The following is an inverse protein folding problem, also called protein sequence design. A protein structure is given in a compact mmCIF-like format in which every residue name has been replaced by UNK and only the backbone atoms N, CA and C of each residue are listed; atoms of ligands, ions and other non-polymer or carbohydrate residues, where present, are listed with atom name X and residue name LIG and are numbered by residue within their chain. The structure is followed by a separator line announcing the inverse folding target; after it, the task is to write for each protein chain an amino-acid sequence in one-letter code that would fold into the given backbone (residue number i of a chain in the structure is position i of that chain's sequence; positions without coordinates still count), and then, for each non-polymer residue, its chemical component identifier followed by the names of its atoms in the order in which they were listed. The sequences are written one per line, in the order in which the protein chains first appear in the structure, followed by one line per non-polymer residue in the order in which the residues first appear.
data_IF_939893196335
#
_entry.id   IF_939893196335
#
_cell.length_a   1.000
_cell.length_b   1.000
_cell.length_c   1.000
_cell.angle_alpha   90.00
_cell.angle_beta   90.00
_cell.angle_gamma   90.00
#
_symmetry.space_group_name_H-M   'P 1'
#
loop_
_entity.id
_entity.type
_entity.pdbx_description
1 polymer ?
#
# COMPACT_ATOMS: atom_id res chain seq x y z
N UNK A 1 -4.35 3.28 25.63
CA UNK A 1 -5.11 2.83 24.54
C UNK A 1 -4.31 1.41 24.39
N UNK A 2 -5.04 0.22 24.52
CA UNK A 2 -4.83 -1.41 24.18
C UNK A 2 -4.91 -2.02 22.79
N UNK A 3 -3.43 -2.40 22.57
CA UNK A 3 -3.10 -2.59 21.51
C UNK A 3 -2.78 -4.34 21.31
N UNK A 4 -2.87 -5.00 20.41
CA UNK A 4 -2.67 -6.49 20.01
C UNK A 4 -1.88 -6.48 18.93
N UNK A 5 -0.57 -7.23 18.77
CA UNK A 5 -0.06 -7.48 17.79
C UNK A 5 0.20 -8.80 16.76
N UNK A 6 -0.11 -8.95 16.12
CA UNK A 6 0.09 -10.37 14.91
C UNK A 6 1.57 -9.58 13.85
N UNK A 7 2.04 -10.73 14.12
CA UNK A 7 3.33 -10.81 12.69
C UNK A 7 4.10 -12.20 12.87
N UNK A 8 3.97 -12.78 11.56
CA UNK A 8 5.06 -14.30 11.67
C UNK A 8 5.99 -13.76 11.67
N UNK A 9 6.71 -12.76 11.51
CA UNK A 9 8.15 -12.30 11.60
C UNK A 9 8.70 -11.92 13.01
N UNK A 10 9.48 -12.38 13.81
CA UNK A 10 9.89 -12.40 15.24
C UNK A 10 10.17 -10.74 15.46
N UNK A 11 11.06 -10.67 14.28
CA UNK A 11 12.09 -9.37 14.45
C UNK A 11 10.78 -8.01 13.92
N UNK A 12 9.93 -8.08 13.08
CA UNK A 12 8.67 -7.06 12.83
C UNK A 12 8.12 -7.10 13.72
N UNK A 13 7.93 -8.34 14.36
CA UNK A 13 7.00 -7.71 15.58
C UNK A 13 7.57 -7.59 17.02
N UNK A 14 8.40 -7.54 17.21
CA UNK A 14 9.46 -7.40 18.48
C UNK A 14 9.61 -5.60 17.89
N UNK A 15 9.97 -5.60 17.17
CA UNK A 15 9.82 -3.72 16.56
C UNK A 15 9.07 -2.93 16.59
N UNK A 16 7.64 -3.70 15.99
CA UNK A 16 6.29 -2.98 16.06
C UNK A 16 6.09 -2.89 17.70
N UNK A 17 6.18 -3.81 18.78
CA UNK A 17 5.99 -3.56 19.98
C UNK A 17 6.82 -2.76 20.17
N UNK A 18 7.91 -2.72 19.79
CA UNK A 18 8.81 -1.98 20.69
C UNK A 18 8.67 0.01 20.31
N UNK A 19 8.12 -0.09 19.43
CA UNK A 19 7.73 1.30 18.62
C UNK A 19 6.54 1.64 19.30
N UNK A 20 5.53 0.69 19.25
CA UNK A 20 3.88 1.15 20.13
C UNK A 20 4.42 1.95 21.39
N UNK A 21 5.19 0.84 22.38
CA UNK A 21 5.07 0.86 23.80
C UNK A 21 5.83 2.55 23.75
N UNK A 22 6.95 2.47 22.79
CA UNK A 22 7.59 4.24 22.86
C UNK A 22 6.50 5.44 22.79
N UNK A 23 5.41 4.66 22.14
CA UNK A 23 3.98 6.06 22.03
C UNK A 23 3.37 5.98 23.30
N UNK A 24 3.52 5.40 24.43
CA UNK A 24 2.93 4.81 25.42
C UNK A 24 1.71 4.36 25.32
N UNK A 25 1.33 3.51 24.40
CA UNK A 25 0.17 2.92 24.16
C UNK A 25 0.49 0.99 24.99
N UNK A 26 -0.27 0.49 25.33
CA UNK A 26 -0.30 -0.68 26.01
C UNK A 26 -0.63 -1.84 25.26
N UNK A 27 0.53 -2.45 25.04
CA UNK A 27 0.38 -3.57 24.22
C UNK A 27 -0.16 -5.02 25.32
N UNK A 28 -1.08 -5.25 24.85
CA UNK A 28 -2.04 -6.43 25.97
C UNK A 28 -1.11 -7.78 25.45
N UNK A 29 -1.05 -8.07 23.97
CA UNK A 29 -0.38 -8.98 23.69
C UNK A 29 0.35 -9.37 22.25
N UNK A 30 0.81 -10.62 22.11
CA UNK A 30 1.63 -10.54 20.81
C UNK A 30 1.52 -11.87 20.35
N UNK A 31 0.94 -11.93 19.00
CA UNK A 31 1.26 -13.35 18.46
C UNK A 31 2.06 -13.49 16.88
N UNK A 32 2.19 -14.56 16.50
CA UNK A 32 2.83 -14.98 15.26
C UNK A 32 1.62 -15.55 14.17
N UNK A 33 0.57 -16.23 14.39
CA UNK A 33 -0.44 -16.47 13.58
C UNK A 33 -1.91 -15.87 13.37
N UNK A 34 -2.78 -15.89 12.54
CA UNK A 34 -3.80 -15.32 12.34
C UNK A 34 -5.23 -16.08 13.58
N UNK A 35 -4.98 -17.18 13.54
CA UNK A 35 -5.78 -18.29 14.14
C UNK A 35 -5.53 -17.34 15.82
N UNK A 36 -4.51 -17.76 16.57
CA UNK A 36 -3.68 -16.95 18.07
C UNK A 36 -4.97 -15.93 17.93
N UNK A 37 -4.65 -14.28 16.76
CA UNK A 37 -4.57 -13.45 16.53
C UNK A 37 -6.52 -13.24 16.96
N UNK A 38 -7.12 -14.12 16.14
CA UNK A 38 -8.45 -13.60 16.02
C UNK A 38 -8.87 -13.98 17.87
N UNK A 39 -8.53 -15.43 18.44
CA UNK A 39 -8.92 -15.71 19.76
C UNK A 39 -8.29 -14.78 20.73
N UNK A 40 -7.25 -14.03 20.52
CA UNK A 40 -7.12 -13.06 21.62
C UNK A 40 -7.86 -11.58 21.40
N UNK A 41 -8.20 -11.24 19.90
CA UNK A 41 -8.64 -10.10 19.74
C UNK A 41 -9.68 -10.41 20.38
N UNK A 42 -10.74 -11.83 20.02
CA UNK A 42 -12.34 -12.30 21.17
C UNK A 42 -12.47 -12.16 21.95
N UNK A 43 -11.25 -12.79 23.17
CA UNK A 43 -10.87 -12.45 24.25
C UNK A 43 -10.59 -11.56 24.94
N UNK A 44 -10.09 -10.15 24.67
CA UNK A 44 -9.25 -9.46 25.38
C UNK A 44 -10.18 -7.87 24.68
N UNK A 45 -10.45 -8.12 23.21
CA UNK A 45 -10.73 -7.24 22.59
C UNK A 45 -10.49 -5.30 23.23
N UNK A 46 -9.19 -5.57 21.98
CA UNK A 46 -8.61 -4.66 21.88
C UNK A 46 -9.30 -3.13 21.62
N UNK A 47 -8.72 -1.92 21.94
CA UNK A 47 -8.92 -0.95 20.84
C UNK A 47 -8.57 -0.91 19.01
N UNK A 48 -7.37 -1.43 19.49
CA UNK A 48 -7.05 -1.79 17.75
C UNK A 48 -5.77 -2.92 17.95
N UNK A 49 -6.29 -3.66 17.02
CA UNK A 49 -5.01 -5.20 16.61
C UNK A 49 -4.51 -4.44 15.18
N UNK A 50 -3.30 -4.48 15.09
CA UNK A 50 -1.89 -4.25 14.02
C UNK A 50 -1.67 -5.75 13.85
N UNK A 51 -2.06 -6.07 12.40
CA UNK A 51 -1.88 -7.44 11.65
C UNK A 51 -1.06 -7.35 10.51
N UNK A 52 -0.15 -8.48 10.47
CA UNK A 52 0.42 -8.67 9.09
C UNK A 52 -0.81 -9.28 8.26
N UNK A 53 -0.65 -8.95 7.19
CA UNK A 53 -1.71 -10.08 6.04
C UNK A 53 -1.11 -11.11 6.00
N UNK A 54 0.06 -11.31 5.85
CA UNK A 54 0.57 -12.97 5.80
C UNK A 54 1.50 -13.24 6.96
N UNK A 55 0.28 -14.13 7.15
CA UNK A 55 0.28 -15.16 8.61
C UNK A 55 -0.42 -16.63 8.37
N UNK A 56 0.53 -17.57 8.71
CA UNK A 56 -0.19 -18.93 9.27
C UNK A 56 -1.58 -19.30 9.80
N UNK A 57 -1.97 -19.86 9.09
CA UNK A 57 -3.96 -20.26 9.78
C UNK A 57 -4.54 -19.48 9.31
N UNK A 58 -4.67 -18.48 9.23
CA UNK A 58 -5.61 -17.33 9.04
C UNK A 58 -4.45 -15.72 8.82
N UNK A 59 -5.14 -15.19 7.21
CA UNK A 59 -4.34 -14.45 6.71
C UNK A 59 -5.02 -13.06 8.00
N UNK A 60 -4.32 -12.01 7.12
CA UNK A 60 -4.70 -10.58 8.15
C UNK A 60 -6.40 -9.88 7.70
N UNK A 61 -6.26 -10.75 6.37
CA UNK A 61 -7.62 -10.20 5.88
C UNK A 61 -8.42 -10.90 6.22
N UNK A 62 -8.37 -12.19 6.23
CA UNK A 62 -9.25 -13.28 7.22
C UNK A 62 -9.87 -12.91 8.46
N UNK A 63 -8.74 -12.67 9.42
CA UNK A 63 -8.81 -12.01 10.52
C UNK A 63 -9.64 -10.27 10.46
N UNK A 64 -9.77 -9.84 9.79
CA UNK A 64 -10.25 -8.34 9.72
C UNK A 64 -11.79 -8.90 9.60
N UNK A 65 -11.94 -9.96 8.17
CA UNK A 65 -13.53 -10.07 8.02
C UNK A 65 -14.70 -10.97 9.13
N UNK A 66 -13.41 -11.42 9.63
CA UNK A 66 -14.25 -11.91 10.48
C UNK A 66 -14.28 -11.72 12.26
N UNK A 67 -13.61 -10.20 12.03
CA UNK A 67 -14.12 -9.17 13.68
C UNK A 67 -15.05 -8.34 13.00
N UNK A 68 -14.91 -7.96 12.01
CA UNK A 68 -16.13 -7.76 11.28
C UNK A 68 -17.40 -8.12 11.14
N UNK A 69 -17.54 -9.51 10.67
CA UNK A 69 -18.80 -10.25 11.32
C UNK A 69 -19.26 -10.89 12.43
N UNK A 70 -18.61 -10.22 12.94
CA UNK A 70 -18.73 -10.94 14.54
C UNK A 70 -18.91 -9.08 15.57
N UNK A 71 -19.31 -7.82 14.67
CA UNK A 71 -19.36 -7.06 15.33
C UNK A 71 -18.70 -6.48 16.35
N UNK A 72 -17.43 -6.59 16.32
CA UNK A 72 -16.22 -6.61 17.70
C UNK A 72 -16.02 -4.82 17.34
N UNK A 73 -15.85 -3.97 18.33
CA UNK A 73 -15.03 -3.06 17.96
C UNK A 73 -13.79 -2.69 17.70
N UNK A 74 -12.99 -3.60 17.68
CA UNK A 74 -11.89 -3.64 17.85
C UNK A 74 -11.46 -2.79 16.23
N UNK A 75 -10.79 -2.12 16.22
CA UNK A 75 -10.19 -1.58 14.48
C UNK A 75 -8.72 -1.70 14.33
N UNK A 76 -9.19 -2.68 13.37
CA UNK A 76 -8.04 -3.56 12.28
C UNK A 76 -7.14 -2.50 11.71
N UNK A 77 -5.42 -2.65 11.65
CA UNK A 77 -4.74 -1.41 11.13
C UNK A 77 -3.67 -3.25 10.13
N UNK A 78 -3.39 -2.65 9.07
CA UNK A 78 -3.05 -3.59 8.61
C UNK A 78 -1.31 -3.36 8.28
N UNK A 79 -0.40 -4.19 8.98
CA UNK A 79 1.08 -3.66 8.70
C UNK A 79 1.68 -4.68 7.67
N UNK A 80 1.97 -4.40 6.35
CA UNK A 80 2.01 -5.07 5.31
C UNK A 80 3.31 -4.75 4.66
N UNK A 81 3.59 -6.15 3.42
CA UNK A 81 4.64 -5.83 2.45
C UNK A 81 3.58 -5.42 1.31
N UNK A 82 2.32 -5.73 0.69
CA UNK A 82 1.69 -5.11 -0.18
C UNK A 82 2.11 -4.08 -0.41
N UNK A 83 1.74 -3.60 -1.76
CA UNK A 83 1.41 -2.27 -2.12
C UNK A 83 0.24 -2.20 -3.46
N UNK A 84 -0.24 -3.54 -3.57
CA UNK A 84 -1.54 -3.66 -4.85
C UNK A 84 -2.17 -3.18 -3.86
N UNK A 85 -2.72 -2.21 -4.41
CA UNK A 85 -4.43 -1.80 -4.81
C UNK A 85 -5.64 -2.65 -4.73
N UNK A 86 -5.72 -3.38 -5.30
CA UNK A 86 -6.74 -4.76 -5.16
C UNK A 86 -6.93 -5.21 -3.67
N UNK A 87 -5.41 -5.41 -3.37
CA UNK A 87 -5.42 -6.00 -2.07
C UNK A 87 -5.82 -5.18 -0.60
N UNK A 88 -5.87 -3.63 -0.60
CA UNK A 88 -6.22 -2.50 0.34
C UNK A 88 -7.42 -2.22 -0.33
N UNK A 89 -8.20 -2.61 -1.98
CA UNK A 89 -9.33 -2.47 -1.77
C UNK A 89 -10.43 -3.61 -1.03
N UNK A 90 -9.92 -4.84 -1.29
CA UNK A 90 -10.32 -5.80 -0.49
C UNK A 90 -10.70 -5.66 1.17
N UNK A 91 -9.49 -5.51 1.63
CA UNK A 91 -9.40 -5.08 2.78
C UNK A 91 -10.08 -3.74 3.23
N UNK A 92 -10.56 -2.93 2.67
CA UNK A 92 -11.56 -1.67 2.85
C UNK A 92 -12.53 -2.16 2.91
N UNK A 93 -13.27 -3.28 2.43
CA UNK A 93 -14.33 -3.63 2.22
C UNK A 93 -14.49 -4.40 3.80
N UNK A 94 -13.81 -5.32 4.27
CA UNK A 94 -13.18 -5.28 5.44
C UNK A 94 -13.81 -4.61 6.81
N UNK A 95 -13.61 -2.78 6.12
CA UNK A 95 -14.16 -2.32 7.84
C UNK A 95 -12.90 -2.08 8.43
N UNK A 96 -11.65 -2.38 7.37
CA UNK A 96 -10.11 -1.77 8.51
C UNK A 96 -10.38 -0.26 8.49
N UNK A 97 -9.65 0.17 9.55
CA UNK A 97 -9.20 1.69 10.37
C UNK A 97 -7.92 1.59 9.31
N UNK A 98 -6.93 1.12 9.21
CA UNK A 98 -5.40 1.51 9.00
C UNK A 98 -4.91 0.61 8.03
N UNK A 99 -4.55 1.25 7.00
CA UNK A 99 -3.20 0.29 6.10
C UNK A 99 -1.53 0.80 5.84
N UNK A 100 -1.07 0.35 6.68
CA UNK A 100 0.79 0.62 6.35
C UNK A 100 1.36 -0.43 5.77
N UNK A 101 2.02 0.35 4.71
CA UNK A 101 3.57 -0.53 4.45
C UNK A 101 4.83 -0.70 5.28
N UNK A 102 5.37 -2.46 5.52
CA UNK A 102 6.09 -2.18 6.82
C UNK A 102 7.21 -1.46 6.12
N UNK A 103 7.71 -1.50 4.77
CA UNK A 103 8.72 -0.49 4.92
C UNK A 103 8.77 1.18 5.15
N UNK A 104 7.48 1.43 5.70
CA UNK A 104 6.78 3.12 5.87
C UNK A 104 6.93 3.13 7.61
N UNK A 105 6.75 1.97 8.04
CA UNK A 105 6.30 1.88 9.57
C UNK A 105 6.64 2.79 10.17
N UNK A 106 7.98 2.73 10.27
CA UNK A 106 9.16 3.82 11.18
C UNK A 106 8.29 5.35 11.00
N UNK A 107 7.55 5.92 10.11
CA UNK A 107 7.66 7.12 9.50
C UNK A 107 5.87 7.44 9.96
N UNK A 108 5.08 6.22 9.51
CA UNK A 108 3.80 6.45 9.84
C UNK A 108 2.76 6.07 10.86
N UNK A 109 3.12 5.06 11.38
CA UNK A 109 2.29 3.75 12.74
C UNK A 109 1.99 4.95 13.56
N UNK A 110 2.95 5.87 13.67
CA UNK A 110 2.22 7.32 15.31
C UNK A 110 1.19 7.71 14.45
N UNK A 111 0.94 8.00 13.43
CA UNK A 111 0.53 8.65 12.76
C UNK A 111 -1.06 8.14 12.73
N UNK A 112 -0.99 7.01 11.97
CA UNK A 112 -1.73 6.82 12.14
C UNK A 112 -2.69 5.52 13.09
N UNK A 113 -2.04 5.23 14.08
CA UNK A 113 -2.57 5.13 15.39
C UNK A 113 -3.10 5.95 16.13
N UNK A 114 -2.65 7.53 15.53
CA UNK A 114 -3.14 8.38 16.22
C UNK A 114 -4.58 8.78 15.67
N UNK A 115 -4.75 8.64 14.67
CA UNK A 115 -5.90 9.17 13.55
C UNK A 115 -7.08 7.81 13.99
N UNK A 116 -6.42 6.62 14.14
CA UNK A 116 -7.23 5.32 13.77
C UNK A 116 -7.79 5.59 15.33
N UNK A 117 -6.93 6.11 16.55
CA UNK A 117 -7.41 6.27 18.24
C UNK A 117 -8.76 7.34 18.11
N UNK A 118 -8.82 8.45 17.20
CA UNK A 118 -9.96 9.39 17.11
C UNK A 118 -11.38 8.91 16.18
N UNK A 119 -11.10 7.21 15.83
CA UNK A 119 -11.98 7.25 14.60
C UNK A 119 -12.01 6.80 13.52
N UNK A 120 -10.96 8.19 12.69
CA UNK A 120 -10.31 8.00 11.37
C UNK A 120 -9.74 6.90 10.82
N UNK A 121 -10.12 7.10 9.61
CA UNK A 121 -9.13 5.55 9.09
C UNK A 121 -7.81 6.43 8.58
N UNK A 122 -7.26 5.04 8.22
CA UNK A 122 -5.27 5.75 7.58
C UNK A 122 -4.76 4.88 6.64
N UNK A 123 -4.55 5.56 5.71
CA UNK A 123 -3.68 5.35 4.17
C UNK A 123 -2.31 5.36 4.48
N UNK A 124 -1.44 4.70 3.72
CA UNK A 124 -0.28 4.82 3.79
C UNK A 124 -0.19 5.57 2.57
N UNK A 125 0.28 6.91 2.60
CA UNK A 125 0.70 8.23 1.47
C UNK A 125 1.36 7.57 0.43
N UNK A 126 2.17 6.30 0.26
CA UNK A 126 2.73 6.37 -0.97
C UNK A 126 1.07 5.07 -1.31
N UNK A 127 0.09 4.62 -0.76
CA UNK A 127 -0.91 4.15 -1.39
C UNK A 127 -1.66 5.02 -2.17
N UNK A 128 -2.18 5.96 -1.30
CA UNK A 128 -3.48 6.77 -1.63
C UNK A 128 -2.62 7.54 -3.15
N UNK A 129 -1.31 7.76 -3.53
CA UNK A 129 -1.56 8.31 -4.68
C UNK A 129 -1.87 7.39 -5.83
N UNK A 130 -1.51 5.89 -5.16
CA UNK A 130 -1.78 5.06 -6.27
C UNK A 130 -3.37 4.79 -6.54
N UNK A 131 -4.17 5.03 -5.14
CA UNK A 131 -5.67 5.14 -5.10
C UNK A 131 -6.30 6.02 -5.85
N UNK A 132 -5.74 7.36 -5.63
CA UNK A 132 -5.88 8.43 -6.76
C UNK A 132 -6.37 8.52 -7.74
N UNK A 133 -5.06 7.50 -8.59
CA UNK A 133 -4.89 7.46 -9.99
C UNK A 133 -6.10 6.43 -10.28
N UNK A 134 -6.30 5.68 -9.24
CA UNK A 134 -7.31 4.25 -10.04
C UNK A 134 -8.89 4.49 -9.78
N UNK A 135 -8.96 5.81 -9.19
CA UNK A 135 -10.41 6.32 -9.14
C UNK A 135 -10.85 7.76 -10.19
N UNK A 136 -9.96 7.97 -11.02
CA UNK A 136 -9.73 8.70 -12.29
C UNK A 136 -10.22 7.67 -13.72
N UNK A 137 -11.04 7.59 -14.19
CA UNK A 137 -11.15 6.90 -15.50
C UNK A 137 -9.77 6.76 -16.32
N UNK A 138 -9.09 7.86 -16.13
CA UNK A 138 -7.97 7.47 -16.78
C UNK A 138 -6.77 6.68 -16.52
N UNK A 139 -7.58 5.58 -15.09
CA UNK A 139 -6.32 5.11 -14.50
C UNK A 139 -6.20 3.51 -15.15
N UNK A 140 -7.17 3.41 -15.87
CA UNK A 140 -7.63 1.75 -15.99
C UNK A 140 -5.77 1.40 -17.01
N UNK A 141 -5.74 2.12 -18.03
CA UNK A 141 -4.30 2.25 -18.48
C UNK A 141 -3.10 2.34 -17.89
N UNK A 142 -3.26 3.08 -17.10
CA UNK A 142 -1.73 3.56 -16.14
C UNK A 142 -1.54 2.34 -15.03
N UNK A 143 -2.41 1.78 -14.38
CA UNK A 143 -2.39 0.23 -14.32
C UNK A 143 -1.81 -0.78 -14.90
N UNK A 144 -1.86 -0.91 -16.63
CA UNK A 144 -1.21 -2.17 -17.39
C UNK A 144 0.55 -1.19 -17.20
N UNK A 145 1.01 -0.64 -16.39
CA UNK A 145 2.31 -0.10 -16.79
C UNK A 145 2.92 -0.37 -15.27
N UNK A 146 4.51 -0.72 -15.81
CA UNK A 146 5.37 -1.45 -15.18
C UNK A 146 5.75 0.31 -14.23
N UNK A 147 6.32 0.35 -13.01
CA UNK A 147 6.93 1.54 -12.07
C UNK A 147 7.84 1.96 -13.34
N UNK A 148 9.05 1.36 -14.52
CA UNK A 148 10.01 1.25 -14.96
C UNK A 148 9.42 2.58 -15.96
N UNK A 149 8.41 1.62 -16.27
CA UNK A 149 7.42 2.73 -17.73
C UNK A 149 6.64 3.59 -17.18
N UNK A 150 6.19 3.89 -15.93
CA UNK A 150 5.38 5.35 -15.32
C UNK A 150 6.79 5.65 -15.13
N UNK A 151 8.30 6.12 -14.70
CA UNK A 151 9.07 6.52 -14.45
C UNK A 151 9.49 7.23 -16.07
N UNK A 152 9.52 6.52 -16.88
CA UNK A 152 9.59 6.93 -18.35
C UNK A 152 8.81 7.87 -18.54
N UNK A 153 7.50 7.72 -18.64
CA UNK A 153 6.51 8.69 -19.08
C UNK A 153 6.57 9.52 -18.33
N UNK A 154 6.67 10.19 -16.98
CA UNK A 154 7.12 11.03 -15.96
C UNK A 154 8.14 12.10 -16.47
N UNK A 155 9.68 11.17 -17.26
CA UNK A 155 10.60 11.99 -17.76
C UNK A 155 9.91 12.62 -19.36
N UNK A 156 8.71 11.83 -19.99
CA UNK A 156 8.68 12.41 -20.84
C UNK A 156 7.41 13.86 -21.14
N UNK A 157 7.00 14.08 -19.93
CA UNK A 157 6.33 14.59 -19.34
C UNK A 157 6.89 15.97 -19.29
N UNK A 158 8.09 16.22 -18.60
CA UNK A 158 9.35 16.61 -18.38
C UNK A 158 10.22 17.23 -19.84
N UNK A 159 9.33 16.69 -20.72
CA UNK A 159 10.57 16.94 -22.38
C UNK A 159 11.43 16.25 -22.55
N UNK A 160 11.88 15.31 -21.91
CA UNK A 160 13.11 14.57 -21.81
C UNK A 160 13.25 13.55 -23.44
N UNK A 161 14.13 13.86 -23.89
CA UNK A 161 14.61 12.79 -25.11
C UNK A 161 15.06 11.36 -24.37
N UNK A 162 14.83 10.58 -25.60
CA UNK A 162 14.87 9.31 -25.08
C UNK A 162 16.94 8.82 -24.71
N UNK A 163 17.51 9.85 -25.09
CA UNK A 163 19.09 9.80 -24.73
C UNK A 163 19.14 10.48 -23.44
N UNK A 164 18.70 11.32 -22.99
CA UNK A 164 18.15 11.78 -21.74
C UNK A 164 17.92 10.71 -20.50
N UNK A 165 16.99 10.26 -21.12
CA UNK A 165 16.12 9.07 -20.35
C UNK A 165 16.89 8.31 -20.20
N UNK A 166 17.80 7.89 -20.88
CA UNK A 166 18.70 7.37 -20.72
C UNK A 166 20.21 6.87 -19.30
N UNK A 167 20.09 8.39 -19.78
CA UNK A 167 21.42 8.90 -18.81
C UNK A 167 20.92 8.72 -17.27
N UNK A 168 19.75 9.32 -17.10
CA UNK A 168 19.22 9.30 -15.72
C UNK A 168 18.78 8.35 -15.04
N UNK A 169 18.64 7.25 -16.03
CA UNK A 169 17.76 6.01 -15.72
C UNK A 169 18.90 5.19 -15.88
N UNK A 170 20.51 4.79 -16.19
CA UNK A 170 21.39 4.35 -16.47
C UNK A 170 21.43 3.33 -17.25
N UNK A 171 20.10 3.37 -18.06
CA UNK A 171 19.60 2.26 -19.27
C UNK A 171 20.45 2.54 -20.51
N UNK A 172 20.43 1.65 -21.47
CA UNK A 172 20.66 2.17 -23.15
C UNK A 172 19.42 2.57 -23.67
N UNK A 173 19.59 3.79 -24.95
CA UNK A 173 18.62 4.67 -25.24
C UNK A 173 17.66 3.45 -26.05
N UNK A 174 18.41 2.36 -26.73
CA UNK A 174 17.89 1.24 -27.39
C UNK A 174 16.87 0.26 -26.29
N UNK A 175 17.40 0.89 -25.04
CA UNK A 175 15.99 0.08 -23.71
C UNK A 175 15.01 1.02 -23.93
N UNK A 176 15.23 2.22 -23.59
CA UNK A 176 14.22 3.28 -23.38
C UNK A 176 13.38 3.28 -24.74
N UNK A 177 13.88 3.19 -26.06
CA UNK A 177 12.82 3.30 -27.41
C UNK A 177 12.20 1.94 -26.95
N UNK A 178 12.60 0.97 -26.19
CA UNK A 178 11.97 -0.23 -26.25
C UNK A 178 10.46 -0.24 -25.50
N UNK A 179 11.21 0.11 -24.07
CA UNK A 179 10.02 0.34 -23.17
C UNK A 179 8.95 1.64 -23.75
N UNK A 180 9.52 2.67 -24.23
CA UNK A 180 8.43 3.74 -25.13
C UNK A 180 7.42 2.57 -26.09
N UNK A 181 7.62 1.99 -27.09
CA UNK A 181 7.12 1.10 -28.00
C UNK A 181 6.31 0.36 -26.69
N UNK A 182 6.66 -0.18 -26.26
CA UNK A 182 5.96 -1.30 -24.72
C UNK A 182 4.28 -0.19 -24.03
N UNK A 183 5.07 0.85 -23.98
CA UNK A 183 3.85 2.05 -23.30
C UNK A 183 3.24 2.16 -24.42
N UNK A 184 3.31 2.89 -25.64
CA UNK A 184 2.36 2.72 -26.59
C UNK A 184 1.36 1.80 -26.73
N UNK A 185 2.17 0.51 -27.02
CA UNK A 185 1.07 -0.57 -27.63
C UNK A 185 0.10 -0.98 -26.18
N UNK A 186 0.36 -0.98 -24.89
CA UNK A 186 -0.11 -1.31 -23.31
C UNK A 186 -1.08 0.38 -23.23
N UNK A 187 -1.32 0.98 -23.73
CA UNK A 187 -1.74 2.39 -23.76
C UNK A 187 -3.24 2.71 -24.86
N UNK A 188 -2.58 2.01 -25.95
CA UNK A 188 -3.59 1.80 -26.86
C UNK A 188 -3.53 3.01 -27.84
N UNK A 189 -1.86 3.66 -27.66
CA UNK A 189 -1.56 5.50 -28.33
C UNK A 189 -1.48 5.16 -29.70
N UNK A 190 -1.90 6.04 -30.76
CA UNK A 190 -1.91 5.82 -31.92
C UNK A 190 -0.09 6.11 -32.29
N UNK A 191 0.03 4.79 -33.75
CA UNK A 191 1.82 5.19 -33.88
C UNK A 191 2.25 6.29 -34.22
N UNK A 192 1.72 7.38 -33.79
CA UNK A 192 1.97 8.99 -34.69
C UNK A 192 2.70 9.38 -33.97
N UNK A 193 4.00 10.46 -34.27
CA UNK A 193 4.69 11.42 -34.08
C UNK A 193 4.65 12.38 -32.81
N UNK A 194 4.94 12.46 -31.60
CA UNK A 194 4.12 12.73 -30.52
C UNK A 194 3.52 12.29 -29.85
N UNK A 195 2.71 11.33 -30.16
CA UNK A 195 1.16 10.89 -29.51
C UNK A 195 1.64 10.29 -28.01
N UNK A 196 2.95 10.03 -27.97
CA UNK A 196 3.08 9.64 -26.31
C UNK A 196 3.35 10.90 -25.63
N UNK A 197 3.78 11.56 -26.06
CA UNK A 197 4.14 12.96 -25.00
C UNK A 197 3.32 14.16 -24.68
N UNK A 198 2.17 13.54 -25.99
CA UNK A 198 0.98 14.56 -26.04
C UNK A 198 0.02 13.72 -25.10
N UNK A 199 -0.06 13.01 -24.75
CA UNK A 199 -1.16 11.99 -24.00
C UNK A 199 -0.60 11.90 -22.64
N UNK A 200 1.48 11.83 -22.61
CA UNK A 200 1.42 11.97 -20.99
C UNK A 200 1.69 13.09 -20.52
N UNK A 201 1.47 14.41 -20.98
CA UNK A 201 1.47 15.89 -20.81
C UNK A 201 -0.37 15.80 -20.46
N UNK A 202 -1.50 15.36 -20.89
CA UNK A 202 -2.56 15.31 -20.79
C UNK A 202 -3.15 13.96 -19.93
N UNK A 203 -2.74 13.43 -19.34
CA UNK A 203 -3.14 12.52 -18.56
C UNK A 203 -2.02 11.74 -17.29
N UNK A 204 -0.93 12.72 -17.09
CA UNK A 204 0.26 12.42 -16.38
C UNK A 204 0.27 13.24 -15.82
N UNK A 205 -0.62 14.22 -15.15
CA UNK A 205 -0.73 15.44 -14.41
C UNK A 205 0.01 15.44 -13.37
N UNK A 206 0.68 16.13 -12.47
CA UNK A 206 0.93 16.11 -10.84
C UNK A 206 -0.14 16.49 -10.30
#
# INVERSE_FOLDING_TARGET
MKILIADDHPFTLQGTKSFVESYGYKVLDTCSNGVSALNLIMLHQPNIAILDINMPGLDGLDVAKKVQESKLKTKIVLLTMHKETTIYKKASEYGIYGYILKEHAQTELEKCLTEVSKGNKYVSIFLEEDLILDNNNTTTELLKLTLSEKKIIELITQQKTSKQIAELLFLSEKTVEGHRTKIIEKLGIPKEKNALLIWAIQNFKK
#
